data_IF_687673372246
#
_entry.id   IF_687673372246
#
_cell.length_a   1.000
_cell.length_b   1.000
_cell.length_c   1.000
_cell.angle_alpha   90.00
_cell.angle_beta   90.00
_cell.angle_gamma   90.00
#
_symmetry.space_group_name_H-M   'P 1'
#
loop_
_entity.id
_entity.type
_entity.pdbx_description
1 polymer ?
#
# COMPACT_ATOMS: atom_id res chain seq x y z
N UNK A 1 21.09 -27.37 22.42
CA UNK A 1 19.69 -26.71 22.82
C UNK A 1 19.98 -24.95 23.20
N UNK A 2 19.99 -24.43 22.02
CA UNK A 2 20.05 -22.63 22.34
C UNK A 2 19.04 -22.79 22.91
N UNK A 3 19.01 -21.75 23.91
CA UNK A 3 18.05 -21.02 24.78
C UNK A 3 18.21 -19.46 24.18
N UNK A 4 16.26 -19.59 23.38
CA UNK A 4 16.17 -18.18 22.71
C UNK A 4 15.33 -17.61 23.94
N UNK A 5 15.69 -16.16 24.12
CA UNK A 5 15.76 -15.72 25.09
C UNK A 5 14.12 -15.21 24.87
N UNK A 6 13.07 -15.56 25.41
CA UNK A 6 11.61 -14.43 25.87
C UNK A 6 11.75 -13.28 25.77
N UNK A 7 10.85 -12.74 24.64
CA UNK A 7 10.68 -11.47 24.21
C UNK A 7 9.62 -11.02 25.37
N UNK A 8 9.97 -10.12 26.20
CA UNK A 8 8.76 -9.10 26.80
C UNK A 8 7.75 -8.98 26.21
N UNK A 9 6.50 -9.36 26.79
CA UNK A 9 4.67 -8.99 25.75
C UNK A 9 5.07 -7.31 26.30
N UNK A 10 4.24 -6.69 25.17
CA UNK A 10 4.12 -5.50 25.70
C UNK A 10 3.08 -5.30 26.53
N UNK A 11 2.98 -4.37 27.70
CA UNK A 11 2.31 -4.24 28.42
C UNK A 11 0.79 -3.74 28.00
N UNK A 12 -0.29 -4.23 28.34
CA UNK A 12 -1.88 -3.82 27.86
C UNK A 12 -1.74 -2.83 28.36
N UNK A 13 -2.20 -1.44 27.38
CA UNK A 13 -2.66 -0.18 27.75
C UNK A 13 -4.04 -0.67 28.47
N UNK A 14 -3.93 0.45 29.35
CA UNK A 14 -5.26 0.03 30.42
C UNK A 14 -6.48 0.80 29.71
N UNK A 15 -7.67 0.36 30.11
CA UNK A 15 -8.81 -0.03 29.32
C UNK A 15 -9.80 1.24 30.52
N UNK A 16 -9.41 2.86 30.37
CA UNK A 16 -9.51 3.58 30.46
C UNK A 16 -9.81 5.40 30.39
N UNK A 17 -10.28 5.80 28.79
CA UNK A 17 -10.20 7.14 28.82
C UNK A 17 -11.20 7.26 27.75
N UNK A 18 -12.79 7.21 28.13
CA UNK A 18 -14.04 7.83 27.72
C UNK A 18 -14.14 9.30 28.15
N UNK A 19 -13.68 10.14 27.11
CA UNK A 19 -13.47 11.71 27.21
C UNK A 19 -12.75 12.07 26.89
N UNK A 20 -11.51 12.06 26.21
CA UNK A 20 -10.78 13.40 25.86
C UNK A 20 -11.00 13.37 23.99
N UNK A 21 -10.92 14.86 23.83
CA UNK A 21 -11.07 15.24 22.70
C UNK A 21 -9.80 14.84 22.55
N UNK A 22 -9.45 13.98 21.42
CA UNK A 22 -7.88 14.04 21.04
C UNK A 22 -8.12 14.59 19.76
N UNK A 23 -7.46 15.72 20.21
CA UNK A 23 -6.97 16.74 18.67
C UNK A 23 -6.23 15.60 17.88
N UNK A 24 -6.87 15.25 16.31
CA UNK A 24 -6.33 14.03 16.02
C UNK A 24 -5.00 14.96 15.35
N UNK A 25 -3.80 13.65 15.54
CA UNK A 25 -2.39 13.85 15.05
C UNK A 25 -2.56 15.06 13.67
N UNK A 26 -1.95 16.01 13.87
CA UNK A 26 -1.79 16.70 12.71
C UNK A 26 -0.72 16.22 11.62
N UNK A 27 -0.96 15.41 10.63
CA UNK A 27 0.14 15.06 10.22
C UNK A 27 0.66 15.81 9.12
N UNK A 28 1.71 15.58 8.12
CA UNK A 28 1.96 16.09 7.10
C UNK A 28 2.21 14.79 6.32
N UNK A 29 1.52 14.43 5.01
CA UNK A 29 1.68 13.66 3.97
C UNK A 29 2.42 14.33 2.55
N UNK A 30 3.28 13.46 2.15
CA UNK A 30 3.79 13.52 0.63
C UNK A 30 3.42 12.33 -0.02
N UNK A 31 3.59 12.30 -1.13
CA UNK A 31 3.41 11.24 -1.77
C UNK A 31 4.31 11.20 -2.98
N UNK A 32 5.26 9.96 -2.86
CA UNK A 32 6.14 9.53 -3.45
C UNK A 32 5.48 8.83 -5.23
N UNK A 33 6.40 9.67 -6.34
CA UNK A 33 6.06 8.91 -7.67
C UNK A 33 7.40 7.87 -7.81
N UNK A 34 7.09 6.35 -7.50
CA UNK A 34 7.79 5.43 -7.52
C UNK A 34 7.92 4.62 -8.93
N UNK A 35 7.77 5.47 -10.25
CA UNK A 35 8.07 4.93 -11.36
C UNK A 35 5.86 4.93 -12.52
N UNK A 36 6.23 3.82 -13.29
CA UNK A 36 5.32 3.61 -14.27
C UNK A 36 5.49 2.21 -14.62
N UNK A 37 4.40 1.63 -14.63
CA UNK A 37 4.18 -0.04 -14.94
C UNK A 37 3.13 0.47 -16.18
N UNK A 38 3.11 -0.32 -17.12
CA UNK A 38 1.88 -0.60 -18.26
C UNK A 38 1.31 -1.88 -17.83
N UNK A 39 0.11 -1.97 -17.80
CA UNK A 39 -0.62 -2.79 -17.05
C UNK A 39 -2.32 -2.95 -18.18
N UNK A 40 -2.92 -4.17 -19.07
CA UNK A 40 -4.39 -4.01 -19.21
C UNK A 40 -4.79 -3.74 -17.93
N UNK A 41 -6.46 -3.42 -18.63
CA UNK A 41 -7.44 -2.69 -17.61
C UNK A 41 -8.32 -4.15 -17.39
N UNK A 42 -8.51 -5.17 -18.12
CA UNK A 42 -8.63 -6.14 -17.10
C UNK A 42 -8.13 -6.71 -16.39
N UNK A 43 -7.10 -6.73 -16.01
CA UNK A 43 -6.35 -6.63 -14.80
C UNK A 43 -6.86 -5.88 -13.57
N UNK A 44 -7.44 -4.54 -13.59
CA UNK A 44 -7.83 -3.65 -12.86
C UNK A 44 -9.08 -3.67 -12.46
N UNK A 45 -10.15 -4.00 -13.50
CA UNK A 45 -11.71 -3.99 -13.66
C UNK A 45 -11.99 -4.94 -14.31
N UNK A 46 -13.16 -5.46 -13.51
CA UNK A 46 -14.04 -6.82 -14.18
C UNK A 46 -14.74 -6.58 -15.34
N UNK A 47 -14.57 -6.84 -16.70
CA UNK A 47 -15.09 -6.96 -17.57
C UNK A 47 -14.75 -5.80 -18.59
N UNK A 48 -13.68 -5.29 -18.28
CA UNK A 48 -13.37 -4.00 -18.80
C UNK A 48 -12.71 -4.08 -20.51
N UNK A 49 -12.00 -5.17 -20.69
CA UNK A 49 -12.02 -5.88 -22.09
C UNK A 49 -13.30 -6.88 -22.43
N UNK A 50 -14.39 -7.27 -22.07
CA UNK A 50 -15.57 -8.11 -21.93
C UNK A 50 -16.10 -7.83 -23.42
N UNK A 51 -15.94 -9.15 -24.01
CA UNK A 51 -17.05 -9.00 -25.19
C UNK A 51 -18.44 -9.07 -24.77
N UNK A 52 -19.37 -7.83 -25.47
CA UNK A 52 -20.64 -7.59 -24.96
C UNK A 52 -21.09 -7.72 -26.46
N UNK A 53 -22.64 -7.74 -26.79
CA UNK A 53 -23.42 -8.28 -27.72
C UNK A 53 -23.80 -6.50 -28.79
N UNK A 54 -23.48 -5.17 -28.15
CA UNK A 54 -23.03 -4.32 -28.81
C UNK A 54 -21.26 -3.98 -29.20
N UNK A 55 -20.77 -4.71 -28.60
CA UNK A 55 -19.17 -4.65 -28.99
C UNK A 55 -18.80 -5.81 -28.42
N UNK A 56 -18.88 -6.68 -29.54
CA UNK A 56 -18.28 -7.98 -29.63
C UNK A 56 -16.66 -8.51 -29.91
N UNK A 57 -16.30 -7.16 -30.25
CA UNK A 57 -14.38 -7.35 -30.31
C UNK A 57 -14.11 -6.08 -29.53
N UNK A 58 -14.07 -5.94 -28.40
CA UNK A 58 -13.63 -5.12 -27.71
C UNK A 58 -11.90 -4.78 -28.09
N UNK A 59 -11.20 -3.29 -28.31
CA UNK A 59 -10.14 -2.87 -28.52
C UNK A 59 -9.44 -3.68 -26.81
N UNK A 60 -8.01 -3.85 -27.17
CA UNK A 60 -7.27 -4.08 -25.65
C UNK A 60 -6.41 -3.05 -25.62
N UNK A 61 -6.50 -2.25 -24.29
CA UNK A 61 -5.53 -1.26 -24.07
C UNK A 61 -4.86 -1.65 -22.82
N UNK A 62 -3.86 -1.01 -22.79
CA UNK A 62 -2.48 -1.01 -22.01
C UNK A 62 -2.67 0.29 -21.33
N UNK A 63 -3.51 0.55 -20.04
CA UNK A 63 -3.42 1.87 -18.81
C UNK A 63 -1.97 1.89 -18.61
N UNK A 64 -0.92 3.04 -18.09
CA UNK A 64 -0.23 3.40 -17.72
C UNK A 64 -0.52 3.59 -16.38
N UNK A 65 0.37 3.45 -15.11
CA UNK A 65 -0.55 3.18 -14.03
C UNK A 65 1.02 4.03 -13.09
N UNK A 66 0.96 4.31 -11.64
CA UNK A 66 2.11 4.81 -10.81
C UNK A 66 2.23 3.65 -9.86
N UNK A 67 3.37 3.42 -9.70
CA UNK A 67 3.73 3.12 -8.17
C UNK A 67 4.21 4.10 -7.47
N UNK A 68 3.10 3.81 -6.18
CA UNK A 68 2.85 5.04 -5.69
C UNK A 68 3.19 4.52 -3.91
N UNK A 69 4.14 5.48 -3.32
CA UNK A 69 4.33 5.25 -1.71
C UNK A 69 3.80 6.54 -1.32
N UNK A 70 3.68 6.59 -0.01
CA UNK A 70 4.26 7.52 0.89
C UNK A 70 4.79 8.07 2.08
N UNK A 71 5.09 9.25 2.42
CA UNK A 71 5.72 9.49 3.48
C UNK A 71 4.61 10.11 4.63
N UNK A 72 4.41 9.94 5.54
CA UNK A 72 3.62 10.77 6.79
C UNK A 72 4.50 11.08 7.58
N UNK A 73 4.82 12.85 8.29
CA UNK A 73 5.41 13.02 9.38
C UNK A 73 4.28 13.02 10.21
N UNK A 74 4.63 12.13 11.76
CA UNK A 74 3.73 12.20 12.43
C UNK A 74 4.71 12.68 13.16
N UNK A 75 3.45 13.95 14.06
CA UNK A 75 4.45 15.13 14.79
C UNK A 75 4.93 14.35 16.23
N UNK A 76 4.96 13.44 16.97
CA UNK A 76 5.57 12.20 17.86
C UNK A 76 6.48 11.38 16.98
N UNK A 77 5.62 10.51 16.16
CA UNK A 77 6.38 9.31 15.93
C UNK A 77 7.80 9.64 14.93
N UNK A 78 7.73 10.67 14.44
CA UNK A 78 8.20 11.03 12.72
C UNK A 78 7.82 10.52 12.03
N UNK A 79 8.93 10.35 11.10
CA UNK A 79 8.42 10.13 9.46
C UNK A 79 7.81 8.54 9.54
N UNK A 80 7.49 8.15 8.66
CA UNK A 80 6.71 6.82 9.19
C UNK A 80 6.21 6.85 7.20
N UNK A 81 7.24 5.47 6.13
CA UNK A 81 6.86 5.13 5.00
C UNK A 81 5.44 4.38 5.00
N UNK A 82 4.50 4.66 3.99
CA UNK A 82 3.74 3.73 3.55
C UNK A 82 3.62 3.00 2.07
N UNK A 83 4.16 2.03 2.15
CA UNK A 83 4.41 1.09 0.47
C UNK A 83 6.05 1.55 0.37
N UNK A 84 6.65 0.62 -0.72
CA UNK A 84 7.73 1.26 -0.85
C UNK A 84 8.26 0.56 -2.44
N UNK A 85 7.15 0.49 -3.00
CA UNK A 85 7.50 0.21 -4.82
C UNK A 85 8.07 -0.39 -4.93
N UNK A 86 8.38 -1.31 -6.28
CA UNK A 86 9.16 -1.89 -6.88
C UNK A 86 10.57 -2.05 -6.81
N UNK A 87 11.01 -3.06 -6.85
CA UNK A 87 12.86 -3.33 -6.38
C UNK A 87 13.65 -2.70 -7.81
N UNK A 88 14.28 -1.70 -7.13
CA UNK A 88 15.31 -1.22 -7.97
C UNK A 88 15.67 -1.97 -9.46
N UNK A 89 15.79 -3.19 -9.26
CA UNK A 89 16.35 -3.94 -10.23
C UNK A 89 14.91 -5.10 -10.70
N UNK A 90 13.92 -4.74 -10.91
CA UNK A 90 12.39 -5.84 -10.60
C UNK A 90 12.40 -5.76 -12.48
N UNK A 91 13.27 -5.76 -13.49
CA UNK A 91 13.24 -6.44 -15.25
C UNK A 91 14.08 -7.41 -14.62
N UNK A 92 14.93 -7.59 -13.76
CA UNK A 92 16.19 -8.95 -13.48
C UNK A 92 15.47 -9.91 -12.61
N UNK A 93 14.53 -9.61 -11.52
CA UNK A 93 14.06 -9.61 -10.43
C UNK A 93 13.10 -10.49 -10.44
N UNK A 94 12.03 -9.87 -10.88
CA UNK A 94 10.63 -10.41 -11.34
C UNK A 94 10.61 -11.49 -12.47
N UNK A 95 9.92 -12.60 -11.92
CA UNK A 95 9.48 -13.38 -12.76
C UNK A 95 9.14 -13.19 -14.45
N UNK A 96 9.79 -13.81 -15.65
CA UNK A 96 9.47 -13.05 -17.17
C UNK A 96 7.89 -13.11 -17.08
N UNK A 97 6.64 -13.69 -17.00
CA UNK A 97 5.68 -13.28 -17.04
C UNK A 97 5.02 -12.05 -16.62
N UNK A 98 5.20 -12.15 -15.34
CA UNK A 98 5.14 -10.69 -14.65
C UNK A 98 5.19 -9.44 -15.28
N UNK A 99 6.95 -9.39 -15.18
CA UNK A 99 7.39 -8.23 -16.20
C UNK A 99 6.41 -8.19 -17.32
N UNK A 100 6.37 -9.46 -18.11
CA UNK A 100 5.29 -9.12 -19.50
C UNK A 100 4.10 -8.46 -19.30
N UNK A 101 3.30 -8.92 -18.09
CA UNK A 101 2.00 -8.51 -17.96
C UNK A 101 2.05 -7.27 -17.34
N UNK A 102 3.20 -6.49 -16.28
CA UNK A 102 3.05 -5.27 -15.67
C UNK A 102 4.71 -4.60 -16.13
N UNK A 103 5.19 -4.48 -17.41
CA UNK A 103 6.32 -4.03 -17.78
C UNK A 103 6.65 -2.99 -16.59
N UNK A 104 8.07 -2.26 -16.19
CA UNK A 104 7.93 -0.65 -15.42
C UNK A 104 8.67 -0.32 -16.48
N UNK A 105 7.81 0.91 -17.41
CA UNK A 105 8.29 1.19 -18.54
C UNK A 105 9.09 2.17 -18.53
N UNK A 106 8.36 3.00 -17.26
CA UNK A 106 9.26 4.34 -16.80
C UNK A 106 9.92 4.26 -15.57
N UNK A 107 11.26 4.28 -15.37
CA UNK A 107 11.66 4.42 -14.47
C UNK A 107 13.31 5.22 -14.21
N UNK A 108 13.28 6.20 -13.47
CA UNK A 108 14.70 6.73 -13.34
C UNK A 108 15.57 7.16 -12.49
N UNK A 109 16.34 7.43 -12.41
CA UNK A 109 17.13 8.00 -10.87
C UNK A 109 16.16 8.55 -9.89
N UNK A 110 15.44 9.63 -10.36
CA UNK A 110 13.87 10.16 -9.17
C UNK A 110 13.17 9.20 -8.80
N UNK A 111 13.14 8.18 -9.20
CA UNK A 111 11.70 7.14 -9.03
C UNK A 111 12.99 6.83 -7.89
N UNK A 112 13.64 6.43 -7.74
CA UNK A 112 14.40 5.25 -6.85
C UNK A 112 13.55 5.65 -5.23
N UNK A 113 13.63 4.63 -4.53
CA UNK A 113 12.86 5.41 -3.14
C UNK A 113 14.14 5.80 -2.53
N UNK A 114 14.94 5.95 -2.73
CA UNK A 114 15.79 6.78 -1.84
C UNK A 114 16.07 8.33 -2.62
N UNK A 115 16.11 8.03 -3.72
CA UNK A 115 15.72 9.71 -4.44
C UNK A 115 14.62 9.97 -3.85
N UNK A 116 13.46 9.69 -4.27
CA UNK A 116 11.72 10.15 -3.96
C UNK A 116 11.83 10.59 -2.44
N UNK A 117 12.49 9.98 -1.53
CA UNK A 117 12.92 10.52 -0.02
C UNK A 117 13.38 11.26 -0.28
N UNK A 118 14.41 11.59 -0.21
CA UNK A 118 15.42 13.00 -0.58
C UNK A 118 14.63 14.02 -1.40
N UNK A 119 13.97 14.11 -2.19
CA UNK A 119 12.44 14.94 -2.56
C UNK A 119 11.72 15.31 -1.63
N UNK A 120 11.37 14.59 -0.98
CA UNK A 120 10.55 14.92 -0.01
C UNK A 120 11.17 15.43 1.22
N UNK A 121 12.56 15.81 1.19
CA UNK A 121 12.60 15.65 2.53
C UNK A 121 13.51 14.59 3.76
N UNK A 122 13.51 13.18 3.45
CA UNK A 122 14.36 12.16 4.04
C UNK A 122 15.06 11.50 3.38
N UNK A 123 15.93 10.80 4.50
CA UNK A 123 16.71 10.09 3.66
C UNK A 123 16.38 8.32 3.84
N UNK A 124 16.41 7.37 4.03
CA UNK A 124 16.41 6.05 4.52
C UNK A 124 16.23 5.61 6.10
N UNK A 125 17.53 6.21 6.68
CA UNK A 125 17.87 6.58 8.32
C UNK A 125 17.09 7.24 8.83
N UNK A 126 16.59 8.29 8.15
CA UNK A 126 14.82 9.26 9.20
C UNK A 126 14.03 8.43 9.02
N UNK A 127 13.37 7.39 8.32
CA UNK A 127 12.11 6.68 8.52
C UNK A 127 12.12 6.08 10.05
N UNK A 128 10.98 6.37 10.33
CA UNK A 128 10.86 5.69 12.00
C UNK A 128 10.31 3.99 11.90
N UNK A 129 8.89 4.15 11.03
CA UNK A 129 8.25 3.08 10.81
C UNK A 129 8.03 2.91 8.87
N UNK A 130 7.65 1.42 8.71
CA UNK A 130 7.73 1.16 7.35
C UNK A 130 6.29 0.39 7.47
N UNK A 131 5.03 0.57 6.75
CA UNK A 131 3.39 0.11 6.31
C UNK A 131 3.49 -0.55 5.53
N UNK A 132 3.17 -1.77 5.05
CA UNK A 132 2.84 -1.99 3.81
C UNK A 132 1.46 -2.72 3.92
N UNK A 133 0.55 -1.80 2.80
CA UNK A 133 -0.49 -2.01 2.28
C UNK A 133 -0.63 -3.40 1.91
N UNK A 134 0.53 -4.44 1.50
CA UNK A 134 0.33 -5.79 1.48
C UNK A 134 2.00 -6.08 0.58
N UNK A 135 2.16 -7.27 0.31
CA UNK A 135 3.43 -7.72 -0.23
C UNK A 135 3.56 -7.89 -1.44
N UNK A 136 3.12 -7.71 -2.33
CA UNK A 136 3.25 -8.04 -3.80
C UNK A 136 4.23 -7.21 -4.34
N UNK A 137 4.92 -7.19 -5.25
CA UNK A 137 6.22 -7.12 -5.53
C UNK A 137 6.65 -5.98 -6.16
N UNK A 138 5.36 -4.69 -6.16
CA UNK A 138 5.29 -3.60 -7.00
C UNK A 138 5.09 -2.85 -5.68
N UNK A 139 4.94 -3.48 -4.53
CA UNK A 139 4.48 -2.54 -2.78
C UNK A 139 6.14 -2.65 -2.44
N UNK A 140 6.13 -3.97 -2.15
CA UNK A 140 6.66 -4.71 -1.26
C UNK A 140 9.00 -4.90 -1.58
N UNK A 141 8.78 -4.43 -2.92
CA UNK A 141 10.61 -4.29 -3.97
C UNK A 141 11.25 -3.29 -2.97
N UNK A 142 10.63 -2.31 -2.27
CA UNK A 142 12.36 -1.09 -1.58
C UNK A 142 12.35 -1.97 -0.16
N UNK A 143 11.67 -2.64 0.51
CA UNK A 143 11.85 -3.08 1.63
C UNK A 143 13.14 -3.76 2.12
N UNK A 144 14.27 -4.50 1.10
CA UNK A 144 15.39 -4.42 0.92
C UNK A 144 16.07 -3.00 1.96
N UNK A 145 15.80 -2.33 1.71
CA UNK A 145 16.68 -1.02 1.91
C UNK A 145 16.92 -0.81 3.14
N UNK A 146 15.93 -1.64 4.20
CA UNK A 146 15.57 -1.80 5.44
C UNK A 146 15.93 -2.46 6.22
N UNK A 147 16.78 -3.95 5.30
CA UNK A 147 17.70 -5.00 6.04
C UNK A 147 18.19 -4.73 6.99
N UNK A 148 18.30 -5.72 7.99
CA UNK A 148 19.34 -5.17 9.44
C UNK A 148 19.17 -3.88 9.76
N UNK A 149 18.26 -2.94 9.70
CA UNK A 149 17.84 -2.17 10.60
C UNK A 149 16.96 -2.22 11.74
N UNK A 150 16.53 -1.78 12.74
CA UNK A 150 15.69 -2.01 13.80
C UNK A 150 14.57 -0.66 13.33
N UNK A 151 14.19 -0.46 12.07
CA UNK A 151 13.07 0.19 11.99
C UNK A 151 11.87 -0.59 11.83
N UNK A 152 10.91 -0.91 12.36
CA UNK A 152 9.49 -2.00 12.33
C UNK A 152 8.67 -1.76 10.56
N UNK A 153 8.72 -3.33 10.64
CA UNK A 153 7.81 -3.15 9.45
C UNK A 153 6.38 -3.56 9.60
N UNK A 154 5.40 -3.11 9.50
CA UNK A 154 3.91 -3.14 10.20
C UNK A 154 3.55 -3.73 8.92
N UNK A 155 3.18 -4.99 8.81
CA UNK A 155 1.96 -5.85 7.73
C UNK A 155 0.67 -6.44 8.23
N UNK A 156 -0.21 -6.81 8.07
CA UNK A 156 -1.41 -7.75 8.58
C UNK A 156 -0.34 -8.69 8.77
N UNK A 157 -0.81 -9.69 9.73
CA UNK A 157 -0.47 -11.32 10.02
C UNK A 157 -1.10 -12.26 8.80
N UNK A 158 -2.19 -12.40 8.09
CA UNK A 158 -2.47 -12.98 7.16
C UNK A 158 -1.56 -12.28 5.72
N UNK A 159 -1.07 -11.45 5.65
CA UNK A 159 -0.34 -10.94 4.71
C UNK A 159 0.85 -11.63 4.75
N UNK A 160 1.71 -11.13 5.73
CA UNK A 160 3.19 -11.94 5.94
C UNK A 160 2.88 -13.74 5.24
N UNK A 161 1.61 -14.64 6.35
CA UNK A 161 1.44 -16.01 6.11
C UNK A 161 1.18 -15.90 4.88
N UNK A 162 0.63 -15.55 3.74
CA UNK A 162 0.26 -15.55 2.39
C UNK A 162 1.16 -15.69 1.48
N UNK A 163 2.20 -14.01 1.52
CA UNK A 163 3.39 -14.53 1.37
C UNK A 163 4.12 -15.69 1.39
N UNK A 164 4.54 -16.29 2.65
CA UNK A 164 4.84 -17.36 2.81
C UNK A 164 4.60 -18.33 2.16
N UNK A 165 3.40 -18.53 2.34
CA UNK A 165 2.57 -19.85 1.60
C UNK A 165 2.78 -19.83 0.09
N UNK A 166 2.64 -18.30 -0.60
CA UNK A 166 2.67 -18.26 -1.88
C UNK A 166 3.74 -18.78 -2.56
N UNK A 167 4.68 -18.15 -2.18
CA UNK A 167 6.51 -18.39 -2.13
C UNK A 167 6.59 -19.91 -2.27
N UNK A 168 5.94 -20.71 -1.07
CA UNK A 168 6.41 -22.00 -0.65
C UNK A 168 5.76 -23.04 -1.99
N UNK A 169 4.52 -22.55 -2.20
CA UNK A 169 3.37 -23.66 -3.14
C UNK A 169 3.61 -22.96 -4.59
N UNK A 170 4.08 -21.86 -4.73
CA UNK A 170 4.08 -21.12 -6.19
C UNK A 170 2.71 -20.98 -6.39
N UNK A 171 1.86 -20.78 -5.56
CA UNK A 171 0.57 -20.35 -5.57
C UNK A 171 0.74 -19.15 -6.10
N UNK A 172 -0.07 -18.15 -6.85
CA UNK A 172 0.02 -16.57 -7.02
C UNK A 172 1.23 -16.87 -7.59
N UNK A 173 1.78 -17.18 -8.38
CA UNK A 173 3.16 -17.14 -9.25
C UNK A 173 3.26 -15.77 -9.77
N UNK A 174 4.17 -15.21 -9.01
CA UNK A 174 5.16 -13.63 -9.79
C UNK A 174 4.45 -12.60 -9.03
N UNK A 175 3.28 -12.75 -8.16
CA UNK A 175 3.03 -11.31 -7.09
C UNK A 175 3.89 -11.67 -6.03
N UNK A 176 4.05 -12.41 -5.43
CA UNK A 176 4.89 -12.87 -4.04
C UNK A 176 6.54 -13.06 -4.26
N UNK A 177 7.40 -12.20 -4.26
CA UNK A 177 8.51 -12.34 -4.42
C UNK A 177 9.36 -13.25 -3.06
N UNK A 178 10.39 -14.03 -3.33
CA UNK A 178 10.76 -14.56 -2.23
C UNK A 178 12.05 -13.48 -1.61
N UNK A 179 12.46 -12.63 -2.35
CA UNK A 179 13.37 -11.59 -1.64
C UNK A 179 12.73 -11.11 -0.63
N UNK A 180 11.48 -10.23 -1.23
CA UNK A 180 10.44 -9.76 -0.21
C UNK A 180 10.31 -10.39 0.86
N UNK A 181 10.47 -11.18 1.42
CA UNK A 181 10.55 -11.90 2.65
C UNK A 181 11.89 -12.20 3.53
N UNK A 182 12.83 -10.74 3.37
CA UNK A 182 13.99 -10.87 4.34
C UNK A 182 13.66 -10.95 5.69
N UNK A 183 14.04 -12.06 6.24
CA UNK A 183 14.73 -12.50 8.31
C UNK A 183 15.27 -11.16 8.35
N UNK A 184 15.89 -10.26 7.97
CA UNK A 184 16.32 -9.17 8.56
C UNK A 184 16.01 -7.84 8.74
N UNK A 185 14.52 -7.94 8.14
CA UNK A 185 13.44 -6.99 8.48
C UNK A 185 12.50 -7.77 9.61
N UNK A 186 12.61 -5.95 10.72
CA UNK A 186 12.33 -6.55 11.91
C UNK A 186 10.37 -6.43 11.86
N UNK A 187 10.27 -7.75 11.47
CA UNK A 187 8.76 -7.64 11.31
C UNK A 187 7.56 -7.24 12.50
N UNK A 188 6.72 -6.02 12.17
CA UNK A 188 5.78 -6.13 13.24
C UNK A 188 4.24 -6.65 12.66
N UNK A 189 4.06 -7.86 13.26
CA UNK A 189 2.76 -7.99 12.86
C UNK A 189 1.59 -7.50 13.40
N UNK A 190 0.39 -7.21 12.90
CA UNK A 190 -0.77 -6.54 12.80
C UNK A 190 -1.97 -7.59 12.92
N UNK A 191 -2.98 -7.95 13.91
CA UNK A 191 -4.24 -8.91 14.08
C UNK A 191 -5.34 -8.01 13.84
N UNK A 192 -5.66 -7.05 13.97
CA UNK A 192 -7.16 -6.39 14.05
C UNK A 192 -7.22 -5.57 12.72
N UNK A 193 -8.72 -6.13 12.84
CA UNK A 193 -9.48 -5.07 11.47
C UNK A 193 -9.07 -3.42 11.46
N UNK A 194 -8.82 -2.97 12.70
CA UNK A 194 -8.58 -1.46 13.05
C UNK A 194 -7.58 -1.30 13.88
N UNK A 195 -6.57 -0.79 13.63
CA UNK A 195 -5.37 -0.74 14.62
C UNK A 195 -5.16 1.12 14.65
N UNK A 196 -5.13 1.84 15.50
CA UNK A 196 -4.52 3.11 15.84
C UNK A 196 -3.01 2.86 15.78
N UNK A 197 -2.17 3.12 15.05
CA UNK A 197 -0.63 2.54 14.86
C UNK A 197 -0.28 3.47 16.03
N UNK A 198 -0.17 4.90 15.56
CA UNK A 198 0.36 6.02 16.39
C UNK A 198 -1.04 7.56 16.46
N UNK A 199 -1.38 8.20 17.50
CA UNK A 199 -2.05 8.73 17.43
C UNK A 199 -2.43 9.60 16.40
N UNK A 200 -3.67 9.25 16.31
CA UNK A 200 -4.77 9.62 15.22
C UNK A 200 -4.34 9.16 13.72
N UNK A 201 -3.14 8.12 13.21
CA UNK A 201 -2.78 7.57 12.29
C UNK A 201 -3.53 5.77 12.17
N UNK A 202 -4.74 5.93 11.74
CA UNK A 202 -5.50 4.59 11.72
C UNK A 202 -5.40 3.31 10.54
N UNK A 203 -4.46 2.28 10.86
CA UNK A 203 -4.31 1.17 9.75
C UNK A 203 -6.03 0.68 9.99
N UNK A 204 -6.49 -0.21 8.65
CA UNK A 204 -7.62 -0.79 8.33
C UNK A 204 -7.66 -2.06 7.36
N UNK A 205 -7.54 -3.11 8.03
CA UNK A 205 -7.68 -4.66 7.36
C UNK A 205 -8.94 -4.63 6.72
N UNK A 206 -8.46 -4.47 4.98
CA UNK A 206 -9.41 -4.02 4.22
C UNK A 206 -9.05 -5.42 2.78
N UNK A 207 -9.23 -6.52 3.24
CA UNK A 207 -9.06 -8.02 2.33
C UNK A 207 -9.80 -8.32 1.27
N UNK A 208 -9.35 -8.60 0.01
CA UNK A 208 -9.76 -8.60 -1.15
C UNK A 208 -8.91 -9.04 -2.03
N UNK A 209 -7.96 -7.79 -2.31
CA UNK A 209 -7.07 -7.79 -3.26
C UNK A 209 -6.16 -9.27 -2.53
N UNK A 210 -5.49 -8.73 -1.35
CA UNK A 210 -4.85 -10.07 -0.89
C UNK A 210 -5.69 -9.93 0.66
N UNK A 211 -5.22 -11.78 1.03
CA UNK A 211 -5.89 -11.91 2.57
C UNK A 211 -5.50 -10.72 3.73
N UNK A 212 -4.59 -10.22 3.78
CA UNK A 212 -4.00 -9.23 4.66
C UNK A 212 -4.22 -7.67 4.10
N UNK A 213 -4.34 -7.17 3.05
CA UNK A 213 -3.96 -5.92 2.50
C UNK A 213 -4.83 -4.86 4.05
N UNK A 214 -4.36 -3.63 3.63
CA UNK A 214 -4.19 -2.93 4.94
C UNK A 214 -4.29 -1.35 4.15
N UNK A 215 -5.15 -0.44 4.69
CA UNK A 215 -5.05 1.03 4.06
C UNK A 215 -5.02 2.05 5.26
N UNK A 216 -4.43 2.88 5.01
CA UNK A 216 -3.78 4.22 6.34
C UNK A 216 -5.13 5.49 6.16
N UNK A 217 -5.65 5.51 7.35
CA UNK A 217 -6.24 6.99 7.14
C UNK A 217 -5.05 8.18 8.02
N UNK A 218 -4.50 9.36 7.04
CA UNK A 218 -3.91 9.78 7.25
C UNK A 218 -4.73 11.35 7.93
N UNK A 219 -4.71 12.35 9.38
CA UNK A 219 -5.06 13.20 9.36
C UNK A 219 -4.41 14.28 9.21
N UNK A 220 -4.71 15.52 8.48
CA UNK A 220 -3.79 16.11 8.53
C UNK A 220 -4.67 17.47 9.13
N UNK A 221 -3.95 18.69 9.13
CA UNK A 221 -4.45 19.89 9.89
C UNK A 221 -5.38 21.05 8.85
N UNK A 222 -4.66 21.42 8.16
CA UNK A 222 -5.36 22.31 6.51
C UNK A 222 -5.91 21.90 6.04
N UNK A 223 -5.53 20.01 5.46
CA UNK A 223 -5.87 19.55 4.08
C UNK A 223 -7.01 18.46 4.51
N UNK A 224 -7.19 17.98 5.32
CA UNK A 224 -8.43 17.11 5.73
C UNK A 224 -8.11 16.26 6.11
N UNK A 225 -8.61 15.15 5.85
CA UNK A 225 -8.46 13.63 5.88
C UNK A 225 -8.01 12.80 4.72
N UNK A 226 -7.06 11.83 4.65
CA UNK A 226 -6.58 10.99 3.37
C UNK A 226 -6.77 9.52 4.05
N UNK A 227 -6.78 9.20 2.54
CA UNK A 227 -7.29 7.31 2.33
C UNK A 227 -6.31 6.88 2.10
N UNK A 228 -5.02 6.15 2.53
CA UNK A 228 -4.34 5.70 1.51
C UNK A 228 -4.79 4.51 1.51
N UNK A 229 -5.15 3.95 0.39
CA UNK A 229 -6.08 2.65 -0.42
C UNK A 229 -5.29 1.60 -0.94
N UNK A 230 -4.05 1.63 -1.04
CA UNK A 230 -3.00 0.61 -1.55
C UNK A 230 -4.21 -0.37 -2.73
N UNK A 231 -3.69 -1.36 -3.03
CA UNK A 231 -4.67 -2.14 -3.54
C UNK A 231 -6.31 -2.70 -3.59
N UNK A 232 -6.49 -1.98 -2.29
CA UNK A 232 -7.95 -1.76 -2.49
C UNK A 232 -9.02 -1.50 -3.35
N UNK A 233 -8.30 -0.61 -4.23
CA UNK A 233 -8.43 0.39 -5.05
C UNK A 233 -6.88 0.42 -6.31
N UNK A 234 -6.82 -0.24 -7.14
CA UNK A 234 -5.58 0.33 -8.41
C UNK A 234 -5.67 1.47 -8.87
N UNK A 235 -7.33 2.06 -9.34
CA UNK A 235 -7.55 2.96 -10.05
C UNK A 235 -9.05 3.53 -9.28
N UNK A 236 -8.86 5.37 -9.54
CA UNK A 236 -10.24 6.10 -9.17
C UNK A 236 -11.51 5.08 -9.60
N UNK A 237 -11.54 4.37 -10.70
CA UNK A 237 -13.12 4.04 -11.82
C UNK A 237 -13.53 3.33 -11.15
N UNK A 238 -12.76 2.13 -10.12
CA UNK A 238 -12.89 1.69 -9.47
C UNK A 238 -13.78 1.43 -7.89
N UNK A 239 -13.13 3.03 -7.55
CA UNK A 239 -14.02 3.33 -6.37
C UNK A 239 -14.94 4.01 -6.82
N UNK A 240 -15.05 5.12 -7.68
CA UNK A 240 -15.87 5.82 -8.40
C UNK A 240 -17.27 5.19 -8.81
N UNK A 241 -17.12 4.52 -9.68
CA UNK A 241 -18.28 3.75 -10.15
C UNK A 241 -18.45 2.22 -9.68
N UNK A 242 -18.23 2.14 -8.56
CA UNK A 242 -18.33 1.18 -7.69
C UNK A 242 -18.11 -0.16 -8.49
N UNK A 243 -17.14 0.03 -9.62
CA UNK A 243 -16.52 -1.19 -10.26
C UNK A 243 -15.44 -2.52 -9.08
N UNK A 244 -15.89 -3.96 -9.73
CA UNK A 244 -15.70 -4.40 -9.02
C UNK A 244 -13.75 -4.75 -9.20
N UNK A 245 -13.00 -5.18 -8.32
CA UNK A 245 -11.45 -5.42 -9.27
C UNK A 245 -11.39 -6.58 -10.12
N UNK A 246 -11.02 -6.70 -11.52
CA UNK A 246 -10.28 -7.61 -12.41
C UNK A 246 -9.75 -8.44 -11.70
N UNK A 247 -8.95 -8.91 -12.73
CA UNK A 247 -8.14 -10.27 -12.22
C UNK A 247 -7.32 -10.53 -11.26
N UNK A 248 -6.61 -9.36 -10.87
CA UNK A 248 -5.91 -9.34 -9.51
C UNK A 248 -6.98 -9.23 -8.31
N UNK A 249 -8.32 -9.09 -8.44
CA UNK A 249 -8.63 -9.78 -7.17
C UNK A 249 -8.92 -10.81 -6.73
N UNK A 250 -8.58 -11.34 -5.53
CA UNK A 250 -8.77 -12.85 -5.22
C UNK A 250 -9.96 -13.09 -4.55
N UNK A 251 -10.45 -12.02 -4.01
CA UNK A 251 -11.56 -13.03 -2.81
C UNK A 251 -12.37 -11.71 -3.23
N UNK A 252 -13.95 -11.47 -4.52
CA UNK A 252 -14.49 -10.08 -4.55
C UNK A 252 -15.64 -10.45 -3.08
N UNK A 253 -15.99 -11.52 -2.99
CA UNK A 253 -16.94 -11.40 -2.01
C UNK A 253 -16.06 -10.68 -0.61
N UNK A 254 -15.16 -11.02 -0.14
CA UNK A 254 -14.76 -9.67 0.95
C UNK A 254 -14.31 -8.75 0.84
N UNK A 255 -14.02 -8.38 -0.40
CA UNK A 255 -13.69 -7.14 -1.42
C UNK A 255 -14.71 -6.36 -1.61
N UNK A 256 -16.09 -6.81 -1.45
CA UNK A 256 -17.46 -5.84 -1.35
C UNK A 256 -17.56 -5.71 0.22
N UNK A 257 -17.24 -6.03 1.00
CA UNK A 257 -17.23 -5.83 2.67
C UNK A 257 -16.44 -4.79 2.84
N UNK A 258 -15.08 -4.99 2.12
CA UNK A 258 -14.06 -3.41 2.77
C UNK A 258 -14.35 -2.40 1.66
N UNK A 259 -15.13 -2.36 0.55
CA UNK A 259 -15.64 -1.48 -0.51
C UNK A 259 -16.46 -0.63 -0.10
N UNK A 260 -17.55 -1.34 0.71
CA UNK A 260 -18.66 -0.91 1.25
C UNK A 260 -18.48 -0.16 3.12
N UNK A 261 -17.44 -0.51 3.68
CA UNK A 261 -16.85 0.27 4.40
C UNK A 261 -15.75 1.39 4.30
N UNK A 262 -15.54 1.28 3.35
CA UNK A 262 -14.45 2.56 2.66
C UNK A 262 -15.12 3.68 1.98
N UNK A 263 -16.14 2.82 1.50
CA UNK A 263 -17.03 4.29 0.78
C UNK A 263 -17.92 4.72 2.23
N UNK A 264 -18.30 4.35 3.51
CA UNK A 264 -18.84 4.79 4.82
C UNK A 264 -17.61 5.50 5.39
N UNK A 265 -16.30 4.92 5.58
CA UNK A 265 -15.42 6.24 6.09
C UNK A 265 -15.15 6.72 5.27
N UNK A 266 -14.89 7.12 3.96
CA UNK A 266 -14.82 8.50 2.93
C UNK A 266 -15.90 9.32 3.05
N UNK A 267 -17.43 8.69 2.89
CA UNK A 267 -18.12 10.10 3.65
C UNK A 267 -17.63 10.86 4.51
N UNK A 268 -17.50 9.67 5.94
CA UNK A 268 -17.25 10.21 7.25
C UNK A 268 -16.47 11.69 7.22
N UNK A 269 -15.25 11.01 6.74
CA UNK A 269 -14.18 11.83 7.03
C UNK A 269 -13.89 12.95 5.58
N UNK A 270 -15.04 12.77 5.21
CA UNK A 270 -15.33 13.34 3.74
C UNK A 270 -13.32 13.23 3.02
N UNK A 271 -13.17 12.42 3.24
CA UNK A 271 -11.56 12.31 3.03
C UNK A 271 -11.26 12.10 1.34
N UNK A 272 -9.96 12.47 1.28
CA UNK A 272 -8.98 12.53 0.01
C UNK A 272 -8.60 11.36 -0.58
N UNK A 273 -9.51 10.40 -1.61
CA UNK A 273 -8.64 9.56 -1.81
C UNK A 273 -7.56 8.88 -2.32
N UNK A 274 -6.33 8.11 -2.08
CA UNK A 274 -5.32 8.36 -2.77
C UNK A 274 -5.40 6.44 -3.10
N UNK A 275 -5.23 6.36 -4.60
CA UNK A 275 -5.44 5.13 -4.86
C UNK A 275 -4.57 4.56 -5.41
N UNK A 276 -3.75 3.12 -5.34
CA UNK A 276 -2.46 2.67 -5.46
C UNK A 276 -2.16 2.33 -6.53
N UNK A 277 -2.39 2.74 -7.49
CA UNK A 277 -1.55 2.80 -9.37
C UNK A 277 -2.34 4.52 -9.83
N UNK A 278 -3.21 5.00 -9.91
CA UNK A 278 -3.56 6.31 -10.57
C UNK A 278 -2.68 7.14 -10.37
N UNK A 279 -2.18 7.19 -11.60
CA UNK A 279 -1.36 7.96 -11.99
C UNK A 279 -2.00 9.36 -12.06
N UNK A 280 -3.32 9.63 -12.50
CA UNK A 280 -3.95 11.03 -12.78
C UNK A 280 -3.66 11.40 -11.70
N UNK A 281 -4.50 10.83 -10.77
CA UNK A 281 -4.78 11.50 -9.34
C UNK A 281 -3.35 11.52 -8.50
N UNK A 282 -2.28 11.17 -8.80
CA UNK A 282 -0.74 11.42 -8.28
C UNK A 282 -0.57 12.77 -9.07
N UNK A 283 -0.77 12.88 -10.00
CA UNK A 283 -0.51 13.88 -10.83
C UNK A 283 -1.15 15.27 -9.60
N UNK A 284 -2.76 14.66 -10.33
CA UNK A 284 -3.53 15.65 -9.41
C UNK A 284 -2.90 16.51 -8.20
N UNK A 285 -2.28 15.82 -7.49
CA UNK A 285 -2.49 15.73 -5.71
C UNK A 285 -0.76 16.84 -5.93
N UNK A 286 0.16 16.15 -6.72
CA UNK A 286 1.29 16.38 -6.74
C UNK A 286 1.31 18.01 -7.47
N UNK A 287 0.54 18.52 -8.13
CA UNK A 287 0.43 19.55 -8.91
C UNK A 287 0.07 20.45 -7.62
N UNK A 288 -1.04 19.93 -6.74
CA UNK A 288 -1.64 21.12 -5.46
C UNK A 288 -0.93 21.07 -4.29
N UNK A 289 -0.21 20.23 -3.95
CA UNK A 289 0.82 20.50 -3.36
C UNK A 289 2.04 19.23 -3.19
N UNK A 290 3.23 19.85 -2.83
CA UNK A 290 4.41 18.78 -2.26
C UNK A 290 4.15 18.13 -1.00
N UNK A 291 3.38 18.63 -0.16
CA UNK A 291 3.31 18.11 1.04
C UNK A 291 2.43 19.01 1.46
N UNK A 292 0.75 18.04 1.87
CA UNK A 292 -0.24 18.47 2.44
C UNK A 292 -0.29 18.33 4.10
N UNK A 293 -0.93 19.47 5.01
CA UNK A 293 -0.76 19.55 6.53
C UNK A 293 -2.12 20.10 6.79
#
# INVERSE_FOLDING_TARGET
MVRIPRRRQPEAVPAGLKGMNLMAANCKLSLLDLGRLDVDDGFFIRGATAAVQSNPHPAYERRRVAAIAAVIEHPQAGPILFDTGCAQNAEQDWPAPAWEAFPRNVYTDEHHLDNALAAAGYGIGDIRAVVMGHLHLDHAGGLEKFAGSDIPIYAHELEIKQHYYAVATKEDIGAYLPGDLNWQLNWQPLHREETELFDGLIVRHMPGHTPGLLTMQVPTQNSGHFMLTSDLYHVRDVFEQDLTQGWLGRDSHTWYRSHRWMKQLQRRYNATMVYGHDASVLEELTKQAKTFD
#
